data_IF_103948105740
#
_entry.id   IF_103948105740
#
_cell.length_a   1.000
_cell.length_b   1.000
_cell.length_c   1.000
_cell.angle_alpha   90.00
_cell.angle_beta   90.00
_cell.angle_gamma   90.00
#
_symmetry.space_group_name_H-M   'P 1'
#
loop_
_entity.id
_entity.type
_entity.pdbx_description
1 polymer ?
#
# COMPACT_ATOMS: atom_id res chain seq x y z
N UNK A 1 -71.93 -3.33 50.61
CA UNK A 1 -71.15 -3.90 49.16
C UNK A 1 -71.49 -3.12 47.79
N UNK A 2 -72.25 -2.47 47.40
CA UNK A 2 -72.10 -1.74 46.27
C UNK A 2 -71.18 -0.93 45.82
N UNK A 3 -70.63 -0.21 47.18
CA UNK A 3 -69.68 0.86 46.52
C UNK A 3 -68.16 -0.04 46.44
N UNK A 4 -68.14 -0.86 47.19
CA UNK A 4 -66.89 -2.22 47.09
C UNK A 4 -67.25 -2.64 45.21
N UNK A 5 -67.89 -3.12 44.99
CA UNK A 5 -67.77 -3.90 43.83
C UNK A 5 -67.90 -2.77 42.56
N UNK A 6 -68.37 -1.27 42.71
CA UNK A 6 -68.21 -0.26 41.74
C UNK A 6 -66.62 0.16 41.53
N UNK A 7 -65.57 -0.20 42.65
CA UNK A 7 -64.58 0.32 42.46
C UNK A 7 -63.78 -0.86 42.18
N UNK A 8 -63.96 -2.20 42.13
CA UNK A 8 -62.82 -2.99 41.54
C UNK A 8 -63.81 -3.31 40.11
N UNK A 9 -64.95 -3.24 39.92
CA UNK A 9 -65.27 -2.70 38.12
C UNK A 9 -64.23 -1.66 37.79
N UNK A 10 -64.25 -0.43 38.23
CA UNK A 10 -63.38 0.18 37.54
C UNK A 10 -62.05 -0.03 37.26
N UNK A 11 -61.32 -0.15 38.46
CA UNK A 11 -59.85 -1.12 38.49
C UNK A 11 -59.70 -2.09 37.43
N UNK A 12 -60.39 -3.10 37.19
CA UNK A 12 -60.57 -4.16 36.12
C UNK A 12 -60.48 -3.09 34.65
N UNK A 13 -61.36 -2.13 34.62
CA UNK A 13 -61.65 -1.88 33.28
C UNK A 13 -59.98 -1.04 33.19
N UNK A 14 -59.56 -0.10 34.08
CA UNK A 14 -58.51 0.64 33.88
C UNK A 14 -57.03 -0.41 33.37
N UNK A 15 -56.97 -1.47 34.19
CA UNK A 15 -55.80 -2.67 33.98
C UNK A 15 -56.59 -3.00 32.50
N UNK A 16 -57.02 -3.38 32.29
CA UNK A 16 -57.32 -3.67 30.93
C UNK A 16 -57.14 -2.66 29.54
N UNK A 17 -57.23 -1.33 30.16
CA UNK A 17 -56.63 -0.44 29.39
C UNK A 17 -55.41 -0.09 29.12
N UNK A 18 -54.59 0.06 30.52
CA UNK A 18 -53.67 -0.05 30.51
C UNK A 18 -52.52 -0.78 29.80
N UNK A 19 -53.07 -2.39 29.57
CA UNK A 19 -53.08 -3.25 29.01
C UNK A 19 -52.61 -3.12 27.23
N UNK A 20 -53.61 -2.80 27.15
CA UNK A 20 -53.83 -2.48 25.55
C UNK A 20 -53.13 -1.33 25.27
N UNK A 21 -52.76 -0.21 25.49
CA UNK A 21 -51.81 0.60 25.32
C UNK A 21 -50.31 0.31 25.54
N UNK A 22 -50.32 -0.70 26.55
CA UNK A 22 -48.60 -1.34 27.01
C UNK A 22 -48.48 -2.39 25.96
N UNK A 23 -48.99 -3.15 25.12
CA UNK A 23 -49.19 -3.79 23.97
C UNK A 23 -48.99 -2.93 22.69
N UNK A 24 -49.71 -2.19 22.49
CA UNK A 24 -49.44 -1.32 21.58
C UNK A 24 -47.90 -0.58 21.41
N UNK A 25 -47.67 -0.06 22.51
CA UNK A 25 -46.49 0.39 22.88
C UNK A 25 -45.50 -0.78 22.39
N UNK A 26 -45.38 -1.69 22.94
CA UNK A 26 -44.31 -2.83 22.37
C UNK A 26 -44.55 -3.39 20.91
N UNK A 27 -45.48 -3.06 20.28
CA UNK A 27 -45.28 -3.59 18.58
C UNK A 27 -44.97 -2.09 18.04
N UNK A 28 -45.34 -1.02 18.41
CA UNK A 28 -44.44 -0.05 17.87
C UNK A 28 -42.79 -0.16 18.00
N UNK A 29 -42.54 -0.52 19.55
CA UNK A 29 -41.28 -0.49 19.23
C UNK A 29 -40.49 -1.62 18.67
N UNK A 30 -40.95 -2.86 18.79
CA UNK A 30 -40.89 -3.90 18.02
C UNK A 30 -40.81 -3.47 16.44
N UNK A 31 -41.52 -2.61 15.94
CA UNK A 31 -41.11 -2.21 14.52
C UNK A 31 -40.39 -1.04 14.60
N UNK A 32 -39.79 -0.50 15.19
CA UNK A 32 -38.41 0.87 15.57
C UNK A 32 -37.50 -0.29 15.29
N UNK A 33 -37.32 -1.10 16.12
CA UNK A 33 -36.29 -1.96 16.14
C UNK A 33 -35.74 -2.54 14.97
N UNK A 34 -36.73 -3.53 14.54
CA UNK A 34 -36.34 -4.06 13.21
C UNK A 34 -36.06 -2.64 12.02
N UNK A 35 -36.59 -1.85 12.05
CA UNK A 35 -36.35 -1.27 11.01
C UNK A 35 -35.16 0.08 11.26
N UNK A 36 -34.51 -0.15 12.73
CA UNK A 36 -33.10 0.55 12.82
C UNK A 36 -32.32 -0.71 12.30
N UNK A 37 -32.58 -2.00 12.70
CA UNK A 37 -31.65 -2.94 12.06
C UNK A 37 -31.67 -3.18 11.14
N UNK A 38 -32.56 -3.36 10.12
CA UNK A 38 -32.36 -3.13 8.52
C UNK A 38 -31.53 -1.68 8.12
N UNK A 39 -31.56 -0.71 8.70
CA UNK A 39 -31.30 0.71 8.05
C UNK A 39 -29.60 0.07 8.99
N UNK A 40 -29.44 -0.45 9.90
CA UNK A 40 -27.39 -0.83 10.13
C UNK A 40 -26.97 -1.93 9.27
N UNK A 41 -28.09 -2.84 9.10
CA UNK A 41 -27.72 -3.74 7.55
C UNK A 41 -27.21 -3.51 6.21
N UNK A 42 -28.34 -2.14 5.96
CA UNK A 42 -28.16 -1.26 4.93
C UNK A 42 -26.72 -0.36 4.67
N UNK A 43 -26.26 0.47 5.56
CA UNK A 43 -25.48 0.83 6.15
C UNK A 43 -23.91 0.37 6.22
N UNK A 44 -24.16 -1.12 6.52
CA UNK A 44 -22.63 -2.06 6.60
C UNK A 44 -22.62 -2.24 5.32
N UNK A 45 -23.58 -2.76 4.63
CA UNK A 45 -23.45 -3.38 3.37
C UNK A 45 -23.01 -2.14 2.40
N UNK A 46 -23.14 -0.75 2.45
CA UNK A 46 -22.85 0.43 1.97
C UNK A 46 -21.22 0.41 2.41
N UNK A 47 -21.02 0.47 3.44
CA UNK A 47 -19.68 0.38 4.21
C UNK A 47 -18.82 -0.48 3.15
N UNK A 48 -19.18 -2.00 3.51
CA UNK A 48 -18.47 -3.00 3.01
C UNK A 48 -18.01 -2.85 1.37
N UNK A 49 -18.85 -2.41 0.63
CA UNK A 49 -19.07 -2.19 -0.73
C UNK A 49 -17.92 -1.25 -0.77
N UNK A 50 -17.74 0.51 -0.31
CA UNK A 50 -17.13 1.12 -0.20
C UNK A 50 -15.68 0.54 0.00
N UNK A 51 -15.31 -0.21 1.39
CA UNK A 51 -13.93 -0.43 1.61
C UNK A 51 -13.78 -1.42 0.01
N UNK A 52 -14.53 -1.89 -0.21
CA UNK A 52 -13.99 -2.90 -1.45
C UNK A 52 -13.45 -2.67 -2.68
N UNK A 53 -14.18 -1.54 -2.68
CA UNK A 53 -13.81 -0.37 -3.82
C UNK A 53 -12.45 0.58 -3.53
N UNK A 54 -12.33 0.57 -2.36
CA UNK A 54 -11.37 1.13 -2.04
C UNK A 54 -10.27 0.47 -2.15
N UNK A 55 -10.24 -0.77 -1.80
CA UNK A 55 -9.20 -1.70 -1.76
C UNK A 55 -8.45 -2.27 -3.47
N UNK A 56 -9.85 -2.27 -4.10
CA UNK A 56 -9.42 -2.29 -5.71
C UNK A 56 -9.05 -1.17 -6.08
N UNK A 57 -9.09 -0.08 -5.65
CA UNK A 57 -7.93 1.25 -6.04
C UNK A 57 -6.69 0.87 -5.66
N UNK A 58 -6.36 0.95 -4.32
CA UNK A 58 -5.00 0.80 -3.93
C UNK A 58 -4.27 -0.72 -4.58
N UNK A 59 -5.04 -1.93 -4.59
CA UNK A 59 -4.02 -2.50 -5.74
C UNK A 59 -4.01 -2.34 -6.90
N UNK A 60 -4.80 -1.99 -7.73
CA UNK A 60 -4.63 -1.01 -9.17
C UNK A 60 -3.50 -0.15 -9.30
N UNK A 61 -3.44 0.89 -8.11
CA UNK A 61 -2.42 1.73 -7.47
C UNK A 61 -0.81 1.06 -7.81
N UNK A 62 -0.95 -0.24 -6.82
CA UNK A 62 0.39 -1.04 -6.35
C UNK A 62 0.86 -1.31 -8.20
N UNK A 63 0.00 -1.85 -8.85
CA UNK A 63 0.16 -2.42 -9.61
C UNK A 63 1.16 -1.64 -10.69
N UNK A 64 0.32 -0.16 -11.06
CA UNK A 64 0.60 0.86 -11.69
C UNK A 64 2.13 1.04 -11.36
N UNK A 65 2.38 1.52 -10.37
CA UNK A 65 3.93 1.72 -9.63
C UNK A 65 4.55 1.21 -10.37
N UNK A 66 4.48 -0.70 -9.96
CA UNK A 66 5.13 -1.96 -9.43
C UNK A 66 5.56 -1.74 -11.58
N UNK A 67 4.86 -1.63 -12.31
CA UNK A 67 4.76 -1.73 -13.67
C UNK A 67 5.82 -0.59 -13.94
N UNK A 68 5.40 0.82 -13.53
CA UNK A 68 6.21 2.13 -13.53
C UNK A 68 7.98 1.75 -13.41
N UNK A 69 7.91 1.21 -12.04
CA UNK A 69 9.27 0.99 -11.11
C UNK A 69 10.19 0.19 -12.78
N UNK A 70 9.20 -0.77 -12.61
CA UNK A 70 9.96 -1.98 -13.84
C UNK A 70 10.62 -1.20 -15.50
N UNK A 71 9.67 -0.43 -15.90
CA UNK A 71 10.22 0.44 -16.93
C UNK A 71 11.30 0.99 -16.75
N UNK A 72 11.54 1.72 -15.56
CA UNK A 72 12.59 2.50 -15.26
C UNK A 72 13.73 1.84 -14.94
N UNK A 73 13.53 1.02 -14.06
CA UNK A 73 14.76 -0.57 -13.95
C UNK A 73 14.89 -0.92 -15.70
N UNK A 74 14.53 -1.38 -16.46
CA UNK A 74 14.57 -1.53 -17.77
C UNK A 74 15.84 -0.84 -18.27
N UNK A 75 15.43 0.54 -18.35
CA UNK A 75 16.31 1.48 -18.72
C UNK A 75 17.39 1.54 -18.45
N UNK A 76 17.45 1.66 -17.08
CA UNK A 76 18.75 2.18 -16.22
C UNK A 76 19.55 0.75 -16.59
N UNK A 77 18.97 -0.48 -16.38
CA UNK A 77 19.68 -1.51 -16.33
C UNK A 77 20.56 -2.01 -17.86
N UNK A 78 19.50 -1.47 -19.16
CA UNK A 78 20.67 -0.85 -19.97
C UNK A 78 21.55 -0.35 -20.35
N UNK A 79 21.77 0.86 -19.84
CA UNK A 79 22.68 2.17 -19.78
C UNK A 79 23.47 1.68 -18.72
N UNK A 80 23.45 0.24 -17.69
CA UNK A 80 24.16 -0.19 -17.03
C UNK A 80 25.51 -0.80 -17.44
N UNK A 81 24.23 -2.07 -18.58
CA UNK A 81 24.89 -2.99 -19.10
C UNK A 81 25.64 -2.23 -20.55
N UNK A 82 25.48 -1.14 -20.89
CA UNK A 82 26.55 -0.63 -21.96
C UNK A 82 27.39 0.24 -21.32
N UNK A 83 27.45 0.80 -19.90
CA UNK A 83 28.50 1.25 -19.14
C UNK A 83 29.31 -0.07 -19.03
N UNK A 84 29.23 -1.05 -18.81
CA UNK A 84 29.53 -2.61 -18.57
C UNK A 84 30.80 -3.15 -19.09
N UNK A 85 29.71 -3.23 -20.87
CA UNK A 85 30.25 -3.60 -21.75
C UNK A 85 31.34 -2.95 -21.83
N UNK A 86 31.20 -1.78 -22.37
CA UNK A 86 32.71 -0.15 -22.54
C UNK A 86 33.74 -0.90 -21.67
N UNK A 87 33.54 -1.05 -20.35
CA UNK A 87 34.38 -1.44 -19.27
C UNK A 87 35.12 -2.59 -19.47
N UNK A 88 34.36 -3.64 -19.87
CA UNK A 88 34.56 -4.96 -20.54
C UNK A 88 35.66 -5.12 -21.91
N UNK A 89 35.40 -4.26 -22.88
CA UNK A 89 35.94 -4.10 -24.07
C UNK A 89 37.64 -3.37 -23.93
N UNK A 90 37.77 -2.43 -22.50
CA UNK A 90 38.70 -2.34 -22.21
C UNK A 90 39.79 -3.45 -21.63
N UNK A 91 38.99 -3.78 -20.91
CA UNK A 91 39.85 -5.02 -20.21
C UNK A 91 40.30 -5.99 -20.91
N UNK A 92 39.58 -6.00 -22.17
CA UNK A 92 40.19 -6.93 -23.45
C UNK A 92 40.98 -6.41 -24.20
N UNK A 93 40.77 -5.47 -24.66
CA UNK A 93 42.45 -4.25 -24.82
C UNK A 93 43.60 -4.13 -24.01
N UNK A 94 43.37 -4.96 -23.04
CA UNK A 94 45.26 -5.03 -22.33
C UNK A 94 45.85 -6.05 -22.94
N UNK A 95 45.04 -6.84 -23.69
CA UNK A 95 45.91 -7.44 -25.01
C UNK A 95 47.00 -6.85 -25.92
N UNK A 96 47.41 -6.04 -25.25
CA UNK A 96 48.73 -4.97 -26.28
C UNK A 96 49.62 -5.82 -26.77
N UNK A 97 49.68 -7.29 -26.35
CA UNK A 97 50.61 -8.10 -27.05
C UNK A 97 50.19 -7.82 -28.55
N UNK A 98 49.22 -7.94 -28.83
CA UNK A 98 49.30 -7.95 -30.60
C UNK A 98 49.74 -6.60 -30.87
N UNK A 99 49.41 -4.96 -30.71
CA UNK A 99 49.68 -4.43 -31.02
C UNK A 99 51.33 -4.26 -30.88
N UNK A 100 52.07 -4.53 -29.64
CA UNK A 100 53.31 -5.03 -30.14
C UNK A 100 54.14 -5.72 -30.87
N UNK A 101 53.37 -6.80 -31.48
CA UNK A 101 53.89 -7.13 -32.78
C UNK A 101 53.42 -6.09 -33.95
N UNK A 102 52.54 -5.81 -34.19
CA UNK A 102 52.49 -4.57 -35.44
C UNK A 102 53.28 -3.16 -35.76
N UNK A 103 53.82 -2.62 -34.33
CA UNK A 103 54.84 -2.16 -34.44
C UNK A 103 55.97 -2.13 -35.21
N UNK A 104 56.34 -3.12 -36.22
CA UNK A 104 57.11 -3.72 -36.75
C UNK A 104 56.60 -3.25 -37.96
N UNK A 105 55.37 -2.77 -38.28
CA UNK A 105 54.83 -2.02 -39.61
C UNK A 105 55.81 -0.83 -39.96
N UNK A 106 56.27 -0.55 -41.38
CA UNK A 106 56.76 0.93 -41.55
C UNK A 106 55.59 2.21 -41.59
N UNK A 107 54.11 1.75 -41.47
CA UNK A 107 52.69 2.43 -41.57
C UNK A 107 52.55 2.78 -40.02
N UNK A 108 53.14 2.38 -38.91
CA UNK A 108 52.48 2.35 -37.66
C UNK A 108 53.19 3.57 -36.69
N UNK A 109 52.26 4.53 -36.53
CA UNK A 109 52.66 5.49 -35.98
C UNK A 109 52.00 5.49 -34.71
N UNK A 110 53.37 5.28 -33.52
CA UNK A 110 52.95 5.29 -32.21
C UNK A 110 52.09 6.98 -31.44
N UNK A 111 52.41 8.10 -31.73
CA UNK A 111 51.50 8.58 -31.75
C UNK A 111 50.45 8.72 -32.01
N UNK A 112 49.62 8.27 -32.84
CA UNK A 112 48.50 7.92 -33.09
C UNK A 112 47.62 6.98 -32.40
N UNK A 113 48.44 5.72 -32.67
CA UNK A 113 48.47 4.62 -31.17
C UNK A 113 48.00 4.93 -29.58
N UNK A 114 49.01 5.92 -29.77
CA UNK A 114 48.99 6.52 -27.84
C UNK A 114 47.76 7.75 -27.54
N UNK A 115 47.48 8.33 -28.66
CA UNK A 115 46.43 9.33 -29.23
C UNK A 115 45.11 8.20 -29.03
N UNK A 116 44.82 7.26 -29.69
CA UNK A 116 43.96 6.21 -29.52
C UNK A 116 43.48 5.98 -28.39
N UNK A 117 44.61 5.09 -27.84
CA UNK A 117 44.57 4.54 -26.07
C UNK A 117 43.86 5.98 -25.80
N UNK A 118 44.66 7.22 -25.64
CA UNK A 118 44.48 8.34 -24.82
C UNK A 118 42.77 8.45 -25.01
N UNK A 119 42.22 8.43 -26.12
CA UNK A 119 40.29 8.40 -26.31
C UNK A 119 40.20 7.30 -25.46
N UNK A 120 40.56 6.14 -25.67
CA UNK A 120 39.56 4.76 -25.29
C UNK A 120 40.04 4.92 -23.61
N UNK A 121 40.79 5.15 -22.96
CA UNK A 121 40.86 5.97 -21.38
C UNK A 121 40.09 6.56 -21.13
N UNK A 122 39.95 8.07 -21.80
CA UNK A 122 39.21 9.04 -21.27
C UNK A 122 37.43 8.54 -21.41
N UNK A 123 37.06 7.79 -22.80
CA UNK A 123 35.96 6.94 -22.92
C UNK A 123 35.75 5.76 -21.31
N UNK A 124 36.80 5.27 -21.09
CA UNK A 124 36.97 4.39 -19.74
C UNK A 124 36.48 5.14 -18.12
N UNK A 125 37.10 6.24 -17.93
CA UNK A 125 37.09 7.34 -17.02
C UNK A 125 35.71 7.72 -17.27
N UNK A 126 35.17 7.67 -18.23
CA UNK A 126 33.74 8.49 -18.24
C UNK A 126 32.64 7.29 -18.11
N UNK A 127 32.88 6.12 -18.54
CA UNK A 127 31.82 4.98 -18.29
C UNK A 127 32.15 4.47 -16.76
N UNK A 128 33.21 4.96 -16.45
CA UNK A 128 33.59 4.27 -14.75
C UNK A 128 32.74 5.19 -14.19
N UNK A 129 32.63 6.67 -14.37
CA UNK A 129 32.05 7.61 -13.37
C UNK A 129 30.27 7.35 -13.29
N UNK A 130 30.01 7.12 -14.66
CA UNK A 130 28.30 6.84 -14.55
C UNK A 130 27.66 5.80 -14.14
N UNK A 131 28.42 4.70 -13.46
CA UNK A 131 28.13 3.17 -12.84
C UNK A 131 27.96 3.56 -11.65
N UNK A 132 28.20 4.40 -10.46
CA UNK A 132 27.82 4.49 -9.34
C UNK A 132 26.54 5.30 -9.08
N UNK A 133 26.06 6.48 -9.96
CA UNK A 133 25.16 6.96 -10.33
C UNK A 133 23.57 6.26 -10.37
N UNK A 134 24.41 5.38 -11.59
CA UNK A 134 23.51 4.57 -12.03
C UNK A 134 23.09 3.66 -11.12
N UNK A 135 23.89 2.89 -10.03
CA UNK A 135 23.71 1.99 -9.01
C UNK A 135 22.90 2.77 -8.26
N UNK A 136 23.08 4.08 -8.30
CA UNK A 136 22.26 4.76 -6.87
C UNK A 136 20.54 4.76 -7.75
N UNK A 137 20.35 4.81 -8.37
CA UNK A 137 18.88 5.24 -9.25
C UNK A 137 18.62 3.98 -9.04
N UNK A 138 18.97 2.50 -9.36
CA UNK A 138 18.31 1.54 -9.14
C UNK A 138 18.23 0.95 -7.72
N UNK A 139 19.33 1.30 -6.80
CA UNK A 139 18.97 1.36 -5.15
C UNK A 139 17.38 1.83 -5.07
N UNK A 140 17.24 3.32 -5.37
CA UNK A 140 15.83 3.85 -5.11
C UNK A 140 14.78 3.32 -5.54
N UNK A 141 14.55 2.59 -6.65
CA UNK A 141 13.49 1.88 -7.34
C UNK A 141 13.31 0.61 -6.30
N UNK A 142 14.33 0.22 -5.57
CA UNK A 142 13.87 -1.15 -4.54
C UNK A 142 13.19 -0.41 -2.88
N UNK A 143 13.67 0.74 -2.90
CA UNK A 143 13.11 1.83 -1.79
C UNK A 143 10.94 1.34 -1.50
N UNK A 144 11.00 1.45 -0.27
CA UNK A 144 9.09 1.07 -0.17
C UNK A 144 8.80 1.72 -0.57
N UNK A 145 7.34 1.47 -1.30
CA UNK A 145 6.14 2.02 -2.06
C UNK A 145 5.32 2.71 -0.48
N UNK A 146 5.80 3.96 -0.17
CA UNK A 146 4.62 5.01 0.77
C UNK A 146 3.63 4.80 0.14
N UNK A 147 2.68 4.02 0.76
CA UNK A 147 0.95 3.33 0.83
C UNK A 147 0.43 4.89 2.02
N UNK A 148 -0.17 6.15 0.59
CA UNK A 148 -1.05 6.44 1.87
C UNK A 148 -2.24 6.28 2.67
N UNK A 149 -1.73 6.45 4.16
CA UNK A 149 -2.87 5.69 4.73
C UNK A 149 -4.30 6.89 4.64
N UNK A 150 -4.48 6.44 3.59
CA UNK A 150 -5.76 7.27 3.40
C UNK A 150 -7.51 6.30 3.68
N UNK A 151 -7.30 6.24 4.90
CA UNK A 151 -8.46 5.31 4.98
C UNK A 151 -8.75 4.95 6.93
N UNK A 152 -7.96 6.36 7.87
CA UNK A 152 -8.02 6.17 9.19
C UNK A 152 -9.34 7.43 9.67
N UNK A 153 -9.40 8.25 8.70
CA UNK A 153 -10.76 9.14 9.41
C UNK A 153 -11.85 9.01 8.68
N UNK A 154 -13.21 8.18 9.48
CA UNK A 154 -14.45 8.22 9.37
C UNK A 154 -14.90 7.34 10.59
N UNK A 155 -14.92 7.87 11.77
CA UNK A 155 -15.15 7.17 13.01
C UNK A 155 -15.31 7.50 14.44
N UNK A 156 -15.24 9.21 14.33
CA UNK A 156 -15.10 9.71 16.12
C UNK A 156 -15.70 10.91 16.02
N UNK A 157 -17.71 10.97 15.65
CA UNK A 157 -17.93 12.20 15.97
C UNK A 157 -19.42 11.46 16.97
N UNK A 158 -19.19 11.39 18.21
CA UNK A 158 -20.32 11.18 18.96
C UNK A 158 -20.15 11.64 20.37
N UNK A 159 -20.59 12.59 20.66
CA UNK A 159 -20.28 14.04 21.77
C UNK A 159 -20.19 12.89 23.28
N UNK A 160 -18.78 13.33 23.66
CA UNK A 160 -18.65 13.92 25.26
C UNK A 160 -19.81 13.97 26.33
N UNK A 161 -20.41 13.06 27.06
CA UNK A 161 -20.67 13.21 28.45
C UNK A 161 -20.77 12.24 29.46
N UNK A 162 -19.49 12.80 30.28
CA UNK A 162 -20.07 12.26 32.11
C UNK A 162 -19.04 11.26 32.32
N UNK A 163 -17.86 11.35 32.57
CA UNK A 163 -17.37 11.31 34.28
C UNK A 163 -16.70 9.95 34.34
N UNK A 164 -15.69 9.45 34.45
CA UNK A 164 -14.71 9.17 35.76
C UNK A 164 -13.81 8.15 35.30
N UNK A 165 -12.87 8.69 35.73
CA UNK A 165 -11.59 8.42 35.66
C UNK A 165 -11.15 7.37 36.68
N UNK A 166 -10.84 5.92 36.09
CA UNK A 166 -9.79 4.97 36.69
C UNK A 166 -9.15 4.19 36.61
N UNK A 167 -7.99 4.11 36.44
CA UNK A 167 -6.80 3.83 36.27
C UNK A 167 -6.80 2.30 36.01
N UNK A 168 -7.06 1.48 35.01
CA UNK A 168 -6.97 -0.13 34.69
C UNK A 168 -6.04 -0.34 34.24
N UNK A 169 -4.57 -0.73 34.34
CA UNK A 169 -4.21 -1.34 32.78
C UNK A 169 -4.91 -2.72 32.52
N UNK A 170 -5.04 -2.35 31.12
CA UNK A 170 -5.79 -3.15 30.00
C UNK A 170 -4.68 -3.46 29.14
N UNK A 171 -4.47 -5.10 29.43
CA UNK A 171 -3.14 -5.29 28.16
C UNK A 171 -3.30 -4.98 26.53
N UNK A 172 -2.80 -4.23 26.05
CA UNK A 172 -2.47 -3.71 24.97
C UNK A 172 -2.69 -4.67 23.74
N UNK A 173 -3.73 -4.85 22.59
CA UNK A 173 -4.22 -5.86 21.84
C UNK A 173 -2.88 -6.55 21.21
N UNK A 174 -2.31 -7.77 21.15
CA UNK A 174 -1.59 -8.21 20.10
C UNK A 174 -1.81 -7.67 18.56
N UNK A 175 -0.97 -6.65 18.57
CA UNK A 175 -0.83 -6.36 17.42
C UNK A 175 -0.75 -7.59 16.20
N UNK A 176 -1.67 -8.43 15.48
CA UNK A 176 -1.95 -9.28 14.87
C UNK A 176 -2.15 -8.80 13.56
N UNK A 177 -0.96 -7.64 13.01
CA UNK A 177 -0.98 -7.36 11.90
C UNK A 177 0.95 -7.82 11.37
N UNK A 178 1.07 -8.46 11.27
CA UNK A 178 2.33 -9.30 11.17
C UNK A 178 2.05 -10.05 9.89
N UNK A 179 1.30 -9.29 8.84
CA UNK A 179 1.13 -10.45 7.53
C UNK A 179 2.20 -9.84 7.22
N UNK A 180 3.25 -10.77 7.23
CA UNK A 180 4.75 -10.67 5.76
C UNK A 180 3.58 -10.76 4.87
N UNK A 181 4.34 -10.00 3.52
CA UNK A 181 3.30 -9.60 2.21
C UNK A 181 4.20 -10.43 1.13
N UNK A 182 4.97 -11.63 1.93
CA UNK A 182 5.75 -12.52 0.51
C UNK A 182 4.72 -13.71 0.05
N UNK A 183 3.24 -13.86 0.29
CA UNK A 183 2.39 -14.61 -0.25
C UNK A 183 1.53 -14.16 -1.55
N UNK A 184 1.80 -13.15 -1.79
CA UNK A 184 0.62 -13.09 -2.77
C UNK A 184 1.02 -12.12 -3.95
N UNK A 185 2.08 -12.65 -4.57
CA UNK A 185 2.29 -12.35 -5.90
C UNK A 185 3.00 -13.23 -6.92
N UNK A 186 1.90 -13.89 -7.65
CA UNK A 186 2.19 -14.56 -8.91
C UNK A 186 2.26 -13.23 -9.96
N UNK A 187 3.48 -13.42 -10.44
CA UNK A 187 3.81 -12.48 -11.57
C UNK A 187 3.52 -13.12 -12.45
N UNK A 188 2.33 -13.60 -13.82
CA UNK A 188 2.79 -13.84 -14.86
C UNK A 188 3.47 -13.09 -15.89
N UNK A 189 4.36 -13.26 -16.42
CA UNK A 189 5.38 -12.61 -17.13
C UNK A 189 5.02 -12.83 -18.33
#
# INVERSE_FOLDING_TARGET
MRVFNAALDGSFRESRISHFKAEEAERELFRFRKEVEEQSRRQAELHSRAVARAERRGKRAIVAEMKRRAALFATEFESFKDAQKFMGDFRECRGLVATLYESQNEDFSFPAEVAEMSGLMNGYAHAESLVPPIEGRVRQLWDSIEVSEDTAEAGTSVGDEGARVTDGEVDQPVSSFGISMSGFFDFEL
#
